data_IF_631777425306
#
_entry.id   IF_631777425306
#
_cell.length_a   1.000
_cell.length_b   1.000
_cell.length_c   1.000
_cell.angle_alpha   90.00
_cell.angle_beta   90.00
_cell.angle_gamma   90.00
#
_symmetry.space_group_name_H-M   'P 1'
#
loop_
_entity.id
_entity.type
_entity.pdbx_description
1 polymer ?
#
# COMPACT_ATOMS: atom_id res chain seq x y z
N UNK A 1 -13.21 21.54 13.78
CA UNK A 1 -13.97 21.48 13.73
C UNK A 1 -14.18 20.02 15.16
N UNK A 2 -14.49 20.43 15.83
CA UNK A 2 -14.85 19.69 16.91
C UNK A 2 -16.22 19.01 16.95
N UNK A 3 -16.99 19.22 16.24
CA UNK A 3 -18.43 18.87 16.05
C UNK A 3 -18.12 17.42 15.72
N UNK A 4 -17.35 16.12 14.93
CA UNK A 4 -16.98 15.26 14.56
C UNK A 4 -17.09 13.73 16.01
N UNK A 5 -16.52 14.57 16.91
CA UNK A 5 -16.70 13.70 18.28
C UNK A 5 -17.53 13.37 18.98
N UNK A 6 -19.21 14.12 18.91
CA UNK A 6 -20.02 14.06 19.58
C UNK A 6 -21.10 12.58 19.46
N UNK A 7 -21.41 11.96 18.42
CA UNK A 7 -21.52 10.55 18.23
C UNK A 7 -20.84 9.47 17.70
N UNK A 8 -19.45 9.58 17.31
CA UNK A 8 -18.52 8.35 17.53
C UNK A 8 -17.22 8.32 18.29
N UNK A 9 -17.39 7.16 18.74
CA UNK A 9 -16.12 6.97 19.42
C UNK A 9 -14.76 6.75 18.86
N UNK A 10 -14.46 7.81 19.76
CA UNK A 10 -12.82 8.33 19.12
C UNK A 10 -11.16 7.90 19.91
N UNK A 11 -10.91 6.62 18.87
CA UNK A 11 -9.28 6.33 19.59
C UNK A 11 -8.47 6.92 19.14
N UNK A 12 -7.63 7.50 19.94
CA UNK A 12 -5.95 8.01 19.58
C UNK A 12 -5.25 6.66 19.60
N UNK A 13 -5.02 6.81 18.36
CA UNK A 13 -3.53 5.79 18.01
C UNK A 13 -2.32 5.85 18.14
N UNK A 14 -1.10 5.36 18.29
CA UNK A 14 -0.22 5.78 18.87
C UNK A 14 1.27 4.71 17.12
N UNK A 15 1.80 5.69 16.58
CA UNK A 15 2.14 4.89 15.60
C UNK A 15 2.90 3.47 15.62
N UNK A 16 3.79 3.33 17.02
CA UNK A 16 3.96 1.91 17.63
C UNK A 16 3.41 1.28 18.43
N UNK A 17 2.09 1.25 18.41
CA UNK A 17 1.48 0.47 19.44
C UNK A 17 -0.02 0.16 18.87
N UNK A 18 0.36 -1.25 18.43
CA UNK A 18 -0.68 -2.36 18.27
C UNK A 18 -2.16 -1.99 19.12
N UNK A 19 -3.12 -2.17 18.30
CA UNK A 19 -4.51 -1.87 18.57
C UNK A 19 -5.79 -2.87 18.30
N UNK A 20 -6.52 -2.91 19.43
CA UNK A 20 -7.70 -4.20 18.86
C UNK A 20 -9.13 -3.57 18.42
N UNK A 21 -9.63 -3.51 17.18
CA UNK A 21 -11.13 -3.46 16.91
C UNK A 21 -11.79 -4.51 16.77
N UNK A 22 -12.55 -5.27 17.20
CA UNK A 22 -13.16 -6.39 17.70
C UNK A 22 -12.30 -7.48 17.24
N UNK A 23 -12.52 -8.21 16.39
CA UNK A 23 -11.36 -9.48 16.19
C UNK A 23 -10.13 -8.94 15.19
N UNK A 24 -10.23 -7.85 15.32
CA UNK A 24 -8.80 -7.55 14.31
C UNK A 24 -7.89 -6.96 15.08
N UNK A 25 -6.57 -7.38 15.03
CA UNK A 25 -5.27 -6.68 15.31
C UNK A 25 -4.79 -5.50 14.61
N UNK A 26 -5.09 -4.46 15.17
CA UNK A 26 -4.00 -3.61 13.63
C UNK A 26 -2.93 -2.96 14.47
N UNK A 27 -2.02 -2.78 13.64
CA UNK A 27 -0.53 -2.59 13.50
C UNK A 27 0.05 -1.33 12.84
N UNK A 28 -0.40 0.08 13.39
CA UNK A 28 0.20 1.24 12.10
C UNK A 28 1.33 1.19 12.68
N UNK A 29 2.31 1.44 11.38
CA UNK A 29 3.64 1.89 10.99
C UNK A 29 4.25 3.11 10.39
N UNK A 30 5.00 3.86 10.90
CA UNK A 30 5.06 5.11 10.15
C UNK A 30 5.69 4.97 9.05
N UNK A 31 5.60 6.13 7.84
CA UNK A 31 5.62 6.11 6.78
C UNK A 31 5.91 7.45 5.90
N UNK A 32 7.09 7.68 4.65
CA UNK A 32 7.10 8.38 4.47
C UNK A 32 6.20 9.71 3.64
N UNK A 33 5.36 10.53 4.01
CA UNK A 33 4.68 11.70 3.53
C UNK A 33 4.30 12.85 3.96
N UNK A 34 4.02 13.61 3.08
CA UNK A 34 4.63 15.14 3.43
C UNK A 34 2.69 15.41 4.33
N UNK A 35 2.59 14.07 5.69
CA UNK A 35 1.34 15.02 6.79
C UNK A 35 1.94 14.89 8.20
N UNK A 36 1.50 15.38 9.07
CA UNK A 36 2.51 15.03 10.15
C UNK A 36 2.57 14.08 10.95
N UNK A 37 1.91 13.08 11.10
CA UNK A 37 2.54 11.79 11.02
C UNK A 37 1.66 10.55 10.34
N UNK A 38 1.81 10.41 9.28
CA UNK A 38 1.63 9.53 8.13
C UNK A 38 2.11 8.20 8.95
N UNK A 39 0.60 7.44 9.00
CA UNK A 39 0.70 6.04 9.58
C UNK A 39 0.28 5.11 8.35
N UNK A 40 0.77 4.11 8.02
CA UNK A 40 0.26 2.99 7.77
C UNK A 40 -0.05 1.49 8.00
N UNK A 41 -1.09 0.90 8.25
CA UNK A 41 -1.36 -0.46 8.88
C UNK A 41 -1.16 -1.52 8.45
N UNK A 42 -0.66 -2.57 9.01
CA UNK A 42 -0.81 -4.66 9.01
C UNK A 42 -2.50 -4.15 9.60
N UNK A 43 -3.30 -5.11 9.05
CA UNK A 43 -4.20 -5.54 9.76
C UNK A 43 -4.25 -7.42 9.53
N UNK A 44 -4.39 -7.62 11.15
CA UNK A 44 -4.63 -8.93 11.62
C UNK A 44 -5.21 -9.49 12.25
N UNK A 45 -5.88 -10.70 11.03
CA UNK A 45 -7.22 -11.54 11.85
C UNK A 45 -7.03 -11.97 13.17
N UNK A 46 -8.18 -12.53 13.73
CA UNK A 46 -7.99 -13.25 14.92
C UNK A 46 -7.36 -14.97 14.54
N UNK A 47 -7.15 -14.81 12.72
CA UNK A 47 -6.63 -16.82 12.24
C UNK A 47 -5.31 -16.48 11.91
N UNK A 48 -4.52 -15.19 12.16
CA UNK A 48 -3.27 -14.79 12.08
C UNK A 48 -3.10 -14.58 10.64
N UNK A 49 -4.38 -14.08 9.81
CA UNK A 49 -3.87 -13.53 8.23
C UNK A 49 -3.48 -11.80 8.73
N UNK A 50 -2.73 -11.31 8.12
CA UNK A 50 -2.57 -10.38 8.20
C UNK A 50 -2.48 -9.77 6.40
N UNK A 51 -3.08 -8.85 6.53
CA UNK A 51 -3.24 -8.30 5.04
C UNK A 51 -2.45 -6.41 5.18
N UNK A 52 -1.64 -6.11 4.42
CA UNK A 52 -0.94 -4.88 4.53
C UNK A 52 -1.31 -3.63 4.16
N UNK A 53 -1.82 -2.71 4.06
CA UNK A 53 -2.10 -0.98 3.24
C UNK A 53 -1.07 -0.30 3.60
N UNK A 54 -0.66 0.07 2.01
CA UNK A 54 -0.01 0.82 2.03
C UNK A 54 0.12 1.99 0.44
N UNK A 55 -0.62 3.18 1.11
CA UNK A 55 -0.79 4.14 0.81
C UNK A 55 -0.33 5.35 0.94
N UNK A 56 0.14 6.68 0.19
CA UNK A 56 0.02 7.34 0.66
C UNK A 56 1.64 7.37 1.12
N UNK A 57 2.50 6.38 0.79
CA UNK A 57 3.98 7.09 0.74
C UNK A 57 5.18 7.49 -0.31
N UNK A 58 5.93 8.57 0.13
CA UNK A 58 6.85 8.99 -1.04
C UNK A 58 8.37 7.97 -1.15
N UNK A 59 8.51 6.93 -0.45
CA UNK A 59 9.76 6.01 -0.40
C UNK A 59 9.71 4.92 0.38
N UNK A 60 10.19 3.79 -0.05
CA UNK A 60 11.04 2.97 0.58
C UNK A 60 11.79 2.90 1.88
N UNK A 61 11.30 2.37 3.05
CA UNK A 61 12.49 2.42 4.14
C UNK A 61 12.36 0.91 4.33
N UNK A 62 13.95 0.30 5.52
CA UNK A 62 13.98 -0.53 5.74
C UNK A 62 12.42 -1.27 6.68
N UNK A 63 12.49 0.03 7.35
CA UNK A 63 11.72 -0.82 8.57
C UNK A 63 9.87 -0.72 7.77
N UNK A 64 9.29 -0.33 6.87
CA UNK A 64 8.19 -0.43 5.98
C UNK A 64 8.53 -1.81 5.43
N UNK A 65 9.77 -2.29 4.80
CA UNK A 65 9.48 -3.58 3.81
C UNK A 65 9.49 -4.34 5.17
N UNK A 66 10.49 -4.34 6.77
CA UNK A 66 10.48 -5.08 7.06
C UNK A 66 8.63 -5.27 8.18
N UNK A 67 7.82 -4.35 7.93
CA UNK A 67 6.64 -4.40 8.33
C UNK A 67 5.34 -5.28 7.18
N UNK A 68 5.83 -4.83 6.01
CA UNK A 68 5.46 -5.57 4.99
C UNK A 68 5.66 -7.52 4.56
N UNK A 69 6.53 -7.68 5.10
CA UNK A 69 7.01 -8.81 5.02
C UNK A 69 6.12 -9.97 5.72
N UNK A 70 5.30 -9.28 6.98
CA UNK A 70 4.49 -10.18 7.42
C UNK A 70 3.20 -10.09 6.79
N UNK A 71 2.67 -9.66 5.89
CA UNK A 71 1.72 -9.59 5.12
C UNK A 71 1.19 -10.84 3.60
N UNK A 72 -0.02 -11.30 4.40
CA UNK A 72 -0.19 -12.38 3.30
C UNK A 72 -1.13 -11.93 1.83
N UNK A 73 -1.81 -10.30 2.23
CA UNK A 73 -1.99 -9.97 1.41
C UNK A 73 -1.85 -8.24 1.60
N UNK A 74 -1.66 -7.59 0.45
CA UNK A 74 -1.07 -6.42 0.28
C UNK A 74 -1.72 -5.31 -0.71
N UNK A 75 -2.37 -4.42 -0.14
CA UNK A 75 -3.21 -3.40 -0.84
C UNK A 75 -1.81 -2.32 -1.21
N UNK A 76 -1.07 -1.74 -2.37
CA UNK A 76 -0.06 -0.88 -2.61
C UNK A 76 0.03 -0.19 -3.45
N UNK A 77 0.33 1.01 -2.90
CA UNK A 77 0.10 2.39 -3.39
C UNK A 77 0.81 2.16 -5.18
N UNK A 78 0.83 2.50 -6.03
CA UNK A 78 1.17 2.74 -7.76
C UNK A 78 1.17 4.22 -8.58
N UNK A 79 1.09 5.21 -7.91
CA UNK A 79 0.46 6.66 -7.94
C UNK A 79 0.61 7.11 -9.46
N UNK A 80 2.03 6.65 -9.57
CA UNK A 80 2.26 7.62 -10.69
C UNK A 80 3.87 7.02 -11.80
N UNK A 81 3.80 6.95 -12.97
CA UNK A 81 4.66 6.88 -14.09
C UNK A 81 5.57 8.28 -13.93
N UNK A 82 7.04 7.80 -13.59
CA UNK A 82 7.60 9.44 -13.47
C UNK A 82 8.03 9.94 -15.18
N UNK A 83 8.28 9.74 -16.28
CA UNK A 83 7.94 9.55 -17.55
C UNK A 83 6.67 10.73 -17.74
N UNK A 84 5.25 9.82 -17.52
CA UNK A 84 4.31 10.81 -17.13
C UNK A 84 4.17 11.67 -16.56
N UNK A 85 4.56 11.84 -15.01
CA UNK A 85 4.23 12.92 -14.35
C UNK A 85 5.10 13.93 -14.49
N UNK A 86 6.29 13.83 -15.51
CA UNK A 86 7.66 14.47 -15.62
C UNK A 86 7.16 15.68 -17.18
N UNK A 87 5.94 14.59 -17.95
CA UNK A 87 5.33 15.58 -19.29
C UNK A 87 4.09 16.32 -18.68
N UNK A 88 3.78 15.76 -17.33
CA UNK A 88 2.27 15.81 -17.45
C UNK A 88 1.89 17.82 -17.20
N UNK A 89 0.32 17.93 -17.31
CA UNK A 89 0.06 19.32 -17.09
C UNK A 89 0.33 20.11 -16.31
N UNK A 90 1.31 19.14 -14.89
CA UNK A 90 1.06 19.47 -13.53
C UNK A 90 2.27 20.94 -13.50
N UNK A 91 1.54 21.71 -12.35
CA UNK A 91 2.89 22.94 -12.42
C UNK A 91 4.04 21.73 -11.90
N UNK A 92 5.37 22.76 -12.17
CA UNK A 92 6.45 22.26 -11.11
C UNK A 92 6.20 22.10 -9.89
N UNK A 93 5.93 22.71 -8.83
CA UNK A 93 5.50 22.23 -7.95
C UNK A 93 5.16 21.25 -7.34
N UNK A 94 4.21 20.95 -7.93
CA UNK A 94 3.20 19.94 -7.78
C UNK A 94 3.93 18.73 -8.13
N UNK A 95 4.61 18.48 -10.09
CA UNK A 95 5.81 17.66 -10.06
C UNK A 95 6.81 17.10 -8.98
N UNK A 96 7.35 18.13 -8.44
CA UNK A 96 8.31 18.08 -7.08
C UNK A 96 7.85 16.95 -6.16
N UNK A 97 6.35 17.96 -5.45
CA UNK A 97 5.53 17.10 -4.40
C UNK A 97 5.08 15.39 -4.85
N UNK A 98 4.55 15.06 -5.79
CA UNK A 98 4.27 14.27 -6.13
C UNK A 98 5.50 13.05 -6.04
N UNK A 99 6.44 13.92 -7.15
CA UNK A 99 7.53 12.71 -7.37
C UNK A 99 8.64 12.36 -6.32
N UNK A 100 8.91 13.63 -4.94
CA UNK A 100 9.70 13.61 -4.04
C UNK A 100 9.21 12.61 -3.08
N UNK A 101 10.62 12.29 -2.00
CA UNK A 101 10.70 11.30 -1.22
C UNK A 101 10.03 11.10 -0.02
N UNK A 102 8.82 12.49 0.16
CA UNK A 102 7.44 12.37 1.10
C UNK A 102 6.19 12.59 0.20
N UNK A 103 6.31 12.37 -1.21
CA UNK A 103 5.13 12.48 -2.20
C UNK A 103 4.21 10.98 -1.79
N UNK A 104 4.19 10.33 -3.33
CA UNK A 104 3.94 9.04 -3.70
C UNK A 104 4.48 8.51 -4.23
N UNK A 105 4.38 6.69 -4.20
CA UNK A 105 5.31 5.45 -4.79
C UNK A 105 4.91 5.73 -5.89
N UNK A 106 6.25 6.27 -6.91
CA UNK A 106 6.13 5.66 -8.60
C UNK A 106 6.22 4.31 -8.71
N UNK A 107 5.53 3.93 -9.74
CA UNK A 107 5.48 2.63 -10.37
C UNK A 107 6.66 1.49 -10.11
N UNK A 108 7.95 2.03 -10.54
CA UNK A 108 9.18 1.62 -9.93
C UNK A 108 9.43 1.52 -8.38
N UNK A 109 9.75 2.13 -7.80
CA UNK A 109 9.41 2.08 -6.20
C UNK A 109 8.54 1.21 -6.07
N UNK A 110 7.29 1.11 -6.42
CA UNK A 110 6.48 0.29 -5.79
C UNK A 110 7.22 -1.39 -6.14
N UNK A 111 7.49 -1.74 -7.70
CA UNK A 111 8.08 -2.25 -8.17
C UNK A 111 9.06 -3.02 -7.00
N UNK A 112 10.16 -2.46 -6.49
CA UNK A 112 11.33 -2.49 -5.87
C UNK A 112 11.10 -2.49 -4.19
N UNK A 113 9.90 -1.97 -4.33
CA UNK A 113 9.17 -2.74 -2.48
C UNK A 113 8.64 -3.93 -3.19
N UNK A 114 7.97 -4.67 -3.81
CA UNK A 114 7.73 -5.97 -4.10
C UNK A 114 9.00 -6.68 -4.02
N UNK A 115 9.65 -6.22 -4.87
CA UNK A 115 11.30 -7.41 -5.07
C UNK A 115 11.86 -7.42 -4.13
N UNK A 116 11.84 -6.45 -2.73
CA UNK A 116 12.64 -6.25 -1.51
C UNK A 116 11.43 -7.81 -0.61
N UNK A 117 10.78 -7.70 -0.77
CA UNK A 117 9.46 -8.67 0.36
C UNK A 117 9.83 -10.09 -0.14
N UNK A 118 9.49 -11.00 0.90
CA UNK A 118 9.52 -12.27 1.11
C UNK A 118 8.32 -12.80 0.42
N UNK A 119 8.71 -13.52 -0.47
CA UNK A 119 7.70 -14.25 -1.63
C UNK A 119 7.00 -15.82 -0.26
N UNK A 120 7.63 -15.79 0.87
CA UNK A 120 6.85 -16.93 2.01
C UNK A 120 5.51 -17.18 1.79
N UNK A 121 4.95 -15.47 2.73
CA UNK A 121 3.74 -15.87 2.76
C UNK A 121 2.77 -14.71 2.14
N UNK A 122 3.66 -14.07 1.06
CA UNK A 122 2.61 -13.32 0.31
C UNK A 122 1.75 -13.60 -1.04
N UNK A 123 0.99 -13.67 -0.92
CA UNK A 123 -0.48 -15.05 -1.86
C UNK A 123 -1.02 -13.61 -2.86
N UNK A 124 -1.35 -12.40 -2.56
CA UNK A 124 -2.41 -11.15 -3.26
C UNK A 124 -1.90 -10.09 -3.17
N UNK A 125 -1.71 -9.64 -4.31
CA UNK A 125 -1.56 -8.15 -4.13
C UNK A 125 -2.49 -7.41 -5.27
N UNK A 126 -2.77 -5.94 -4.32
CA UNK A 126 -3.83 -4.63 -5.13
C UNK A 126 -2.93 -3.10 -5.84
N UNK A 127 -2.88 -3.08 -6.89
CA UNK A 127 -2.40 -1.86 -6.96
C UNK A 127 -3.79 -1.17 -6.79
N UNK A 128 -3.13 -0.29 -6.15
CA UNK A 128 -4.19 0.94 -5.52
C UNK A 128 -3.67 2.42 -5.63
N UNK A 129 -4.29 3.58 -5.83
CA UNK A 129 -4.20 5.15 -5.37
C UNK A 129 -3.14 5.33 -7.12
N UNK A 130 -3.81 5.16 -7.75
CA UNK A 130 -2.99 5.09 -9.06
C UNK A 130 -3.66 6.84 -9.35
N UNK A 131 -2.52 7.68 -9.70
CA UNK A 131 -3.25 8.58 -10.46
C UNK A 131 -3.77 8.68 -11.96
N UNK A 132 -5.09 9.12 -12.27
CA UNK A 132 -5.69 9.61 -13.05
C UNK A 132 -4.87 9.98 -14.57
N UNK A 133 -4.41 11.46 -13.90
CA UNK A 133 -3.12 12.34 -15.38
C UNK A 133 -1.81 11.46 -15.39
N UNK A 134 -1.20 11.14 -14.42
CA UNK A 134 0.44 10.81 -14.25
C UNK A 134 0.26 9.19 -14.31
N UNK A 135 -0.64 8.31 -13.95
CA UNK A 135 -0.24 6.69 -14.50
C UNK A 135 -1.31 6.05 -15.53
N UNK A 136 -1.01 5.00 -15.88
CA UNK A 136 -1.85 4.35 -16.45
C UNK A 136 -1.98 2.70 -15.83
N UNK A 137 -3.35 2.25 -16.12
CA UNK A 137 -3.28 0.81 -15.54
C UNK A 137 -2.76 -0.13 -15.94
N UNK A 138 -2.03 -0.42 -17.46
CA UNK A 138 -1.84 -1.56 -18.27
C UNK A 138 -0.22 -0.79 -17.84
N UNK A 139 0.21 0.30 -17.60
CA UNK A 139 1.81 0.38 -17.57
C UNK A 139 2.01 -0.60 -15.69
N UNK A 140 1.11 0.03 -15.38
CA UNK A 140 1.50 -0.96 -13.95
C UNK A 140 1.26 -2.44 -14.08
N UNK A 141 0.34 -2.90 -14.77
CA UNK A 141 -0.11 -4.37 -15.05
C UNK A 141 1.01 -5.28 -15.70
N UNK A 142 1.88 -4.45 -16.37
CA UNK A 142 2.97 -4.42 -17.27
C UNK A 142 4.51 -5.37 -15.87
N UNK A 143 4.44 -3.69 -15.32
CA UNK A 143 5.52 -3.65 -14.66
C UNK A 143 5.27 -4.64 -13.45
N UNK A 144 4.36 -5.29 -12.74
CA UNK A 144 4.07 -6.15 -11.73
C UNK A 144 3.48 -7.26 -12.30
N UNK A 145 3.41 -7.67 -13.32
CA UNK A 145 3.23 -8.91 -14.16
C UNK A 145 4.76 -9.58 -14.03
N UNK A 146 5.83 -8.59 -14.31
CA UNK A 146 7.18 -8.89 -14.11
C UNK A 146 8.04 -9.11 -13.20
N UNK A 147 7.41 -8.80 -12.37
CA UNK A 147 7.74 -8.76 -10.46
C UNK A 147 7.17 -9.86 -9.89
N UNK A 148 5.82 -10.18 -9.85
CA UNK A 148 4.97 -11.36 -9.31
C UNK A 148 4.50 -12.49 -9.77
N UNK A 149 4.07 -12.60 -11.48
CA UNK A 149 4.20 -13.97 -12.03
C UNK A 149 4.96 -14.61 -11.66
N UNK A 150 6.50 -14.19 -11.77
CA UNK A 150 7.68 -15.45 -11.68
C UNK A 150 7.60 -15.77 -10.18
N UNK A 151 6.94 -15.41 -9.35
CA UNK A 151 6.76 -15.78 -7.84
C UNK A 151 5.76 -16.58 -7.50
N UNK A 152 4.96 -16.89 -8.61
CA UNK A 152 3.23 -17.54 -7.89
C UNK A 152 2.58 -16.06 -7.19
N UNK A 153 2.76 -14.98 -7.17
CA UNK A 153 1.86 -14.02 -6.50
C UNK A 153 1.13 -13.70 -7.48
N UNK A 154 -0.65 -13.43 -7.14
CA UNK A 154 -1.88 -13.37 -7.96
C UNK A 154 -1.63 -11.48 -7.39
N UNK A 155 -2.13 -10.75 -8.73
CA UNK A 155 -2.49 -9.90 -8.41
C UNK A 155 -3.87 -8.82 -9.12
N UNK A 156 -4.30 -7.67 -8.69
CA UNK A 156 -4.97 -7.11 -9.20
C UNK A 156 -4.95 -5.69 -8.82
N UNK A 157 -5.68 -4.88 -10.06
CA UNK A 157 -5.54 -3.39 -9.85
C UNK A 157 -6.89 -2.35 -9.81
N UNK A 158 -7.31 -1.96 -9.03
CA UNK A 158 -8.02 -1.07 -8.40
C UNK A 158 -7.79 0.20 -8.79
N UNK A 159 -8.17 1.04 -9.96
CA UNK A 159 -8.36 2.11 -10.86
C UNK A 159 -9.53 2.83 -10.06
N UNK A 160 -9.58 4.49 -10.46
CA UNK A 160 -10.64 5.11 -10.26
C UNK A 160 -12.21 4.79 -10.92
N UNK A 161 -12.27 3.77 -11.92
CA UNK A 161 -13.49 3.61 -12.42
C UNK A 161 -13.55 2.21 -11.87
N UNK A 162 -12.76 1.34 -11.31
CA UNK A 162 -13.25 0.17 -11.16
C UNK A 162 -12.38 -0.12 -9.95
N UNK A 163 -12.57 -0.81 -9.05
CA UNK A 163 -12.05 -1.39 -7.66
C UNK A 163 -11.75 -2.79 -8.26
N UNK A 164 -11.70 -3.79 -7.47
CA UNK A 164 -11.23 -5.28 -7.26
C UNK A 164 -12.01 -6.43 -6.71
N UNK A 165 -12.48 -7.73 -7.25
CA UNK A 165 -13.67 -8.64 -6.67
C UNK A 165 -12.89 -9.11 -5.56
N UNK A 166 -13.62 -10.27 -4.69
CA UNK A 166 -13.67 -10.63 -3.51
C UNK A 166 -12.45 -11.48 -4.14
N UNK A 167 -11.48 -11.74 -3.43
CA UNK A 167 -10.37 -12.82 -3.52
C UNK A 167 -10.09 -13.49 -2.08
N UNK A 168 -9.76 -14.78 -2.40
CA UNK A 168 -9.81 -15.91 -0.95
C UNK A 168 -7.89 -16.52 -1.09
N UNK A 169 -7.89 -16.18 0.25
CA UNK A 169 -6.28 -16.30 0.23
C UNK A 169 -6.47 -18.04 1.00
N UNK A 170 -4.93 -18.75 0.77
CA UNK A 170 -5.22 -19.76 0.57
C UNK A 170 -4.76 -20.29 2.16
N UNK A 171 -5.96 -20.42 3.38
CA UNK A 171 -5.86 -20.71 4.47
C UNK A 171 -4.47 -21.76 4.80
N UNK A 172 -4.00 -22.85 4.30
CA UNK A 172 -3.36 -24.04 4.59
C UNK A 172 -1.66 -23.18 4.57
N UNK A 173 -1.51 -22.38 4.32
CA UNK A 173 -0.53 -21.90 4.78
C UNK A 173 0.34 -21.02 6.08
N UNK A 174 -1.13 -20.97 6.78
CA UNK A 174 -0.72 -20.80 8.22
C UNK A 174 -1.02 -21.65 9.43
N UNK A 175 -1.04 -23.01 8.81
CA UNK A 175 -1.68 -24.41 9.85
C UNK A 175 -0.02 -25.03 9.91
N UNK A 176 0.92 -24.40 9.49
CA UNK A 176 2.31 -25.54 9.15
C UNK A 176 3.10 -24.48 10.07
#
# INVERSE_FOLDING_TARGET
DEDYLQSGRVVLIDSHSPFNVKNLTLHPFPVPHDAAEPIQMLIESRSGFVTGILTDCGSSTPHLVTMLNRAHALILESNHCPDMLSNSPYPPSLKKRVGGDYGHLSNQVACDILRKLDSGNLQFVVAAHLSQTTNCPNVVQQMWAEVLTPRGITFDIACQAEGFAWTNLDTRQLAA
#
